data_IF_841380202795
#
_entry.id   IF_841380202795
#
_cell.length_a   1.000
_cell.length_b   1.000
_cell.length_c   1.000
_cell.angle_alpha   90.00
_cell.angle_beta   90.00
_cell.angle_gamma   90.00
#
_symmetry.space_group_name_H-M   'P 1'
#
loop_
_entity.id
_entity.type
_entity.pdbx_description
1 polymer ?
#
# COMPACT_ATOMS: atom_id res chain seq x y z
N UNK A 1 -5.30 4.75 18.41
CA UNK A 1 -3.95 3.34 18.80
C UNK A 1 -3.53 2.88 17.66
N UNK A 2 -2.84 2.63 17.33
CA UNK A 2 -2.45 1.53 15.86
C UNK A 2 -1.80 0.41 16.58
N UNK A 3 -2.95 -0.95 16.16
CA UNK A 3 -2.35 -2.25 16.65
C UNK A 3 -2.24 -3.14 15.47
N UNK A 4 -1.56 -4.18 15.40
CA UNK A 4 -1.25 -4.94 14.29
C UNK A 4 -2.44 -5.47 13.66
N UNK A 5 -3.34 -5.27 14.32
CA UNK A 5 -4.98 -5.95 13.84
C UNK A 5 -5.42 -4.42 13.08
N UNK A 6 -5.02 -3.08 13.47
CA UNK A 6 -5.35 -2.40 12.72
C UNK A 6 -4.56 -1.50 11.47
N UNK A 7 -3.25 -1.72 11.22
CA UNK A 7 -2.30 -1.97 10.05
C UNK A 7 -2.79 -2.76 8.82
N UNK A 8 -3.42 -4.34 9.36
CA UNK A 8 -4.04 -4.93 8.09
C UNK A 8 -4.83 -4.06 7.85
N UNK A 9 -5.73 -3.59 8.32
CA UNK A 9 -7.33 -2.95 7.90
C UNK A 9 -6.72 -1.53 7.08
N UNK A 10 -6.14 -0.63 7.97
CA UNK A 10 -5.51 0.24 7.12
C UNK A 10 -4.90 0.26 5.87
N UNK A 11 -4.04 -0.75 5.50
CA UNK A 11 -3.75 -1.65 4.21
C UNK A 11 -4.93 -1.60 3.75
N UNK A 12 -5.82 -2.34 4.03
CA UNK A 12 -6.70 -2.90 2.68
C UNK A 12 -7.53 -1.16 2.44
N UNK A 13 -7.53 -0.30 3.12
CA UNK A 13 -8.28 0.53 2.92
C UNK A 13 -7.31 1.97 2.02
N UNK A 14 -6.14 1.50 2.40
CA UNK A 14 -4.87 2.53 1.27
C UNK A 14 -5.13 1.93 0.03
N UNK A 15 -4.61 0.85 -0.32
CA UNK A 15 -4.97 0.06 -1.40
C UNK A 15 -6.31 -0.37 -1.80
N UNK A 16 -7.62 -0.21 -1.49
CA UNK A 16 -8.75 -0.12 -1.96
C UNK A 16 -8.64 1.84 -2.70
N UNK A 17 -8.23 2.75 -1.87
CA UNK A 17 -8.58 3.92 -2.25
C UNK A 17 -7.32 3.86 -3.50
N UNK A 18 -5.82 3.21 -3.63
CA UNK A 18 -5.41 3.73 -4.15
C UNK A 18 -5.75 3.43 -6.20
N UNK A 19 -6.79 2.55 -6.05
CA UNK A 19 -7.78 2.14 -7.09
C UNK A 19 -8.12 3.12 -7.68
N UNK A 20 -9.12 4.08 -6.98
CA UNK A 20 -9.92 4.68 -6.96
C UNK A 20 -9.41 6.18 -7.17
N UNK A 21 -8.07 6.72 -6.91
CA UNK A 21 -7.68 7.88 -6.50
C UNK A 21 -6.46 8.21 -7.61
N UNK A 22 -6.67 9.36 -7.94
CA UNK A 22 -6.03 10.15 -9.12
C UNK A 22 -4.79 10.10 -9.35
N UNK A 23 -4.12 9.91 -10.21
CA UNK A 23 -2.55 9.74 -10.33
C UNK A 23 -1.84 10.72 -9.60
N UNK A 24 -2.09 12.18 -9.01
CA UNK A 24 -1.93 13.03 -8.57
C UNK A 24 -1.69 12.37 -6.88
N UNK A 25 -2.28 11.61 -6.47
CA UNK A 25 -1.97 11.54 -4.90
C UNK A 25 -1.98 9.82 -4.75
N UNK A 26 -1.82 9.14 -5.76
CA UNK A 26 -1.10 7.71 -6.12
C UNK A 26 0.47 7.91 -5.31
N UNK A 27 0.93 8.57 -5.50
CA UNK A 27 2.75 8.57 -4.78
C UNK A 27 2.54 8.76 -3.38
N UNK A 28 1.41 9.98 -2.74
CA UNK A 28 1.35 10.39 -1.54
C UNK A 28 1.06 9.03 -0.41
N UNK A 29 0.02 8.24 -1.26
CA UNK A 29 -0.45 7.56 -0.46
C UNK A 29 0.32 5.98 -0.34
N UNK A 30 1.24 5.87 -1.59
CA UNK A 30 1.88 4.83 -1.58
C UNK A 30 2.76 5.30 -0.53
N UNK A 31 3.83 6.48 -0.19
CA UNK A 31 4.27 6.86 0.76
C UNK A 31 3.82 6.42 2.08
N UNK A 32 2.48 6.98 3.06
CA UNK A 32 2.32 6.50 3.56
C UNK A 32 1.89 5.19 3.78
N UNK A 33 1.67 4.06 3.19
CA UNK A 33 1.38 3.42 2.83
C UNK A 33 3.15 2.54 3.56
N UNK A 34 4.20 2.56 2.41
CA UNK A 34 5.26 2.34 3.30
C UNK A 34 5.94 2.66 4.91
N UNK A 35 5.54 3.97 4.70
CA UNK A 35 5.76 4.68 6.41
C UNK A 35 4.96 3.60 7.69
N UNK A 36 3.67 3.53 7.20
CA UNK A 36 3.17 2.55 8.10
C UNK A 36 4.01 0.96 7.84
N UNK A 37 4.45 0.62 6.78
CA UNK A 37 4.58 -0.83 7.06
C UNK A 37 6.05 -0.69 7.60
N UNK A 38 6.75 0.20 7.58
CA UNK A 38 8.04 0.46 8.17
C UNK A 38 8.01 0.54 9.68
N UNK A 39 6.79 1.71 9.96
CA UNK A 39 6.80 1.57 11.54
C UNK A 39 5.64 0.49 12.24
N UNK A 40 5.06 -0.32 11.43
CA UNK A 40 3.70 -1.32 11.84
C UNK A 40 4.62 -2.59 11.64
N UNK A 41 5.66 -3.15 10.61
CA UNK A 41 5.72 -4.57 10.45
C UNK A 41 6.14 -5.22 11.74
N UNK A 42 5.42 -6.63 11.69
CA UNK A 42 5.57 -7.59 12.81
C UNK A 42 6.68 -8.32 12.71
N UNK A 43 7.65 -8.38 10.92
CA UNK A 43 8.18 -8.74 10.72
C UNK A 43 9.18 -8.24 9.63
N UNK A 44 10.17 -8.51 9.43
CA UNK A 44 11.26 -8.38 8.02
C UNK A 44 10.28 -8.91 6.30
N UNK A 45 9.81 -9.83 7.01
CA UNK A 45 8.95 -10.69 5.84
C UNK A 45 7.47 -10.13 5.36
N UNK A 46 7.08 -10.03 6.34
CA UNK A 46 5.41 -8.72 6.42
C UNK A 46 5.88 -7.52 5.95
N UNK A 47 7.25 -7.04 5.94
CA UNK A 47 7.58 -5.35 5.64
C UNK A 47 8.08 -5.26 3.90
N UNK A 48 8.55 -6.85 3.29
CA UNK A 48 9.02 -6.63 1.97
C UNK A 48 7.89 -7.13 1.23
N UNK A 49 7.13 -8.21 1.84
CA UNK A 49 5.53 -8.34 1.20
C UNK A 49 4.97 -7.62 1.20
N UNK A 50 4.32 -6.28 2.24
CA UNK A 50 3.83 -5.78 1.94
C UNK A 50 4.11 -4.29 0.96
N UNK A 51 5.69 -3.94 1.03
CA UNK A 51 6.18 -2.95 -0.49
C UNK A 51 5.94 -4.01 -1.65
N UNK A 52 6.45 -4.73 -1.36
CA UNK A 52 6.10 -5.34 -3.08
C UNK A 52 5.00 -5.53 -3.08
N UNK A 53 3.82 -5.53 -2.55
CA UNK A 53 2.57 -5.68 -2.97
C UNK A 53 2.06 -4.21 -3.49
N UNK A 54 2.36 -3.08 -2.77
CA UNK A 54 2.24 -1.91 -3.45
C UNK A 54 2.90 -1.60 -4.33
N UNK A 55 4.18 -1.67 -4.67
CA UNK A 55 4.70 -1.46 -6.00
C UNK A 55 4.07 -2.15 -7.23
N UNK A 56 3.52 -3.49 -6.72
CA UNK A 56 2.99 -4.58 -7.61
C UNK A 56 1.83 -3.91 -8.19
N UNK A 57 1.13 -3.67 -7.09
CA UNK A 57 -0.40 -2.61 -7.16
C UNK A 57 -0.20 -1.03 -7.92
N UNK A 58 0.90 -0.18 -8.08
CA UNK A 58 1.24 0.58 -8.62
C UNK A 58 1.32 0.79 -9.77
N UNK A 59 2.30 -0.69 -10.02
CA UNK A 59 3.00 -0.61 -11.67
C UNK A 59 2.30 -1.18 -11.88
N UNK A 60 1.40 -2.62 -11.41
CA UNK A 60 -0.05 -2.53 -12.92
C UNK A 60 -0.59 -2.12 -12.39
N UNK A 61 -1.17 -0.96 -11.46
CA UNK A 61 -2.49 -0.37 -12.31
C UNK A 61 -2.07 1.39 -13.07
N UNK A 62 -0.99 1.36 -12.86
CA UNK A 62 0.15 2.33 -14.21
C UNK A 62 0.22 1.64 -15.08
N UNK A 63 0.45 0.13 -15.74
CA UNK A 63 -0.20 -0.11 -16.93
C UNK A 63 -1.74 0.05 -16.95
N UNK A 64 -1.93 1.23 -18.03
CA UNK A 64 -3.38 1.25 -18.56
C UNK A 64 -3.87 -0.14 -18.71
N UNK A 65 -4.99 -1.03 -18.32
CA UNK A 65 -5.20 -2.56 -18.80
C UNK A 65 -4.99 -2.79 -20.33
N UNK A 66 -3.81 -3.25 -20.53
CA UNK A 66 -4.01 -4.11 -21.36
C UNK A 66 -4.79 -5.24 -21.75
N UNK A 67 -5.59 -4.67 -22.62
CA UNK A 67 -6.95 -5.69 -23.50
C UNK A 67 -7.14 -6.73 -23.34
#
# INVERSE_FOLDING_TARGET
>A
MINPSNVRSMMKELLAYLEVCDSDFKSDVCSNIIIAAERYAPSKRWHIDTILMVLTTVILGLLPNIS
#
